data_IF_308869828710
#
_entry.id   IF_308869828710
#
_cell.length_a   1.000
_cell.length_b   1.000
_cell.length_c   1.000
_cell.angle_alpha   90.00
_cell.angle_beta   90.00
_cell.angle_gamma   90.00
#
_symmetry.space_group_name_H-M   'P 1'
#
loop_
_entity.id
_entity.type
_entity.pdbx_description
1 polymer ?
#
# COMPACT_ATOMS: atom_id res chain seq x y z
N UNK A 1 -1.82 -21.84 7.15
CA UNK A 1 -1.12 -20.66 7.71
C UNK A 1 -1.57 -19.66 7.07
N UNK A 2 -1.73 -18.34 6.75
CA UNK A 2 -1.87 -17.32 6.25
C UNK A 2 -1.18 -17.21 5.12
N UNK A 3 -1.53 -16.65 3.87
CA UNK A 3 -0.78 -16.03 2.46
C UNK A 3 0.51 -15.49 2.65
N UNK A 4 1.65 -16.13 2.85
CA UNK A 4 2.56 -15.40 2.40
C UNK A 4 2.80 -14.09 1.14
N UNK A 5 3.27 -13.05 1.35
CA UNK A 5 3.68 -11.71 1.24
C UNK A 5 5.10 -11.35 1.10
N UNK A 6 6.08 -10.84 0.01
CA UNK A 6 7.35 -10.29 0.38
C UNK A 6 7.44 -8.53 0.89
N UNK A 7 8.34 -8.24 1.95
CA UNK A 7 8.23 -6.77 2.29
C UNK A 7 9.27 -6.17 1.65
N UNK A 8 9.94 -6.69 0.21
CA UNK A 8 10.69 -6.01 -0.79
C UNK A 8 9.36 -5.38 -1.84
N UNK A 9 8.56 -6.29 -1.83
CA UNK A 9 7.52 -6.12 -3.07
C UNK A 9 6.47 -4.60 -2.72
N UNK A 10 6.21 -4.78 -0.99
CA UNK A 10 5.76 -4.02 -0.38
C UNK A 10 6.19 -2.68 -0.51
N UNK A 11 7.91 -2.64 -0.12
CA UNK A 11 8.58 -1.70 -0.13
C UNK A 11 8.58 -0.79 -1.43
N UNK A 12 8.31 -1.79 -2.41
CA UNK A 12 9.13 -1.02 -3.93
C UNK A 12 7.64 -0.16 -4.28
N UNK A 13 6.50 -1.25 -4.26
CA UNK A 13 5.12 -0.66 -4.23
C UNK A 13 4.75 0.81 -3.77
N UNK A 14 5.17 0.73 -2.29
CA UNK A 14 5.21 2.27 -1.53
C UNK A 14 5.77 3.21 -2.14
N UNK A 15 7.30 3.12 -2.53
CA UNK A 15 7.75 4.12 -2.99
C UNK A 15 7.96 4.57 -4.52
N UNK A 16 6.93 3.90 -5.26
CA UNK A 16 6.26 3.66 -6.36
C UNK A 16 4.93 5.08 -6.22
N UNK A 17 4.19 4.35 -5.28
CA UNK A 17 2.98 5.37 -5.07
C UNK A 17 3.42 6.51 -4.45
N UNK A 18 4.23 6.78 -3.69
CA UNK A 18 5.29 8.13 -2.73
C UNK A 18 5.92 8.71 -4.04
N UNK A 19 6.33 8.45 -5.22
CA UNK A 19 7.00 9.43 -6.29
C UNK A 19 5.24 9.56 -6.70
N UNK A 20 4.41 8.79 -7.03
CA UNK A 20 3.53 9.02 -8.23
C UNK A 20 2.69 10.07 -7.39
N UNK A 21 2.43 10.04 -6.45
CA UNK A 21 1.43 11.18 -5.52
C UNK A 21 2.28 12.08 -4.67
N UNK A 22 3.12 12.63 -4.77
CA UNK A 22 4.21 13.31 -4.18
C UNK A 22 5.44 13.49 -4.78
N UNK A 23 5.92 14.33 -5.18
CA UNK A 23 6.72 15.21 -6.66
C UNK A 23 6.52 16.55 -7.08
N UNK A 24 7.13 16.90 -7.33
CA UNK A 24 7.46 18.01 -8.00
C UNK A 24 5.78 18.91 -8.86
N UNK A 25 5.56 18.50 -9.28
CA UNK A 25 4.21 18.25 -10.30
C UNK A 25 3.13 18.19 -9.79
N UNK A 26 2.86 17.17 -8.66
CA UNK A 26 1.94 16.89 -7.55
C UNK A 26 2.16 16.57 -6.40
N UNK A 27 1.19 16.69 -5.69
CA UNK A 27 1.21 16.83 -4.22
C UNK A 27 -0.37 16.27 -3.72
N UNK A 28 -0.68 14.98 -3.81
CA UNK A 28 -2.21 14.49 -3.39
C UNK A 28 -1.83 14.59 -1.73
N UNK A 29 -3.35 15.05 -1.69
CA UNK A 29 -3.93 15.14 0.10
C UNK A 29 -4.74 14.50 0.20
N UNK A 30 -4.98 14.18 1.32
CA UNK A 30 -6.32 13.80 1.64
C UNK A 30 -7.56 14.64 1.87
N UNK A 31 -8.56 14.29 1.56
CA UNK A 31 -9.49 15.54 0.98
C UNK A 31 -9.68 16.41 1.94
N UNK A 32 -10.30 17.18 1.98
CA UNK A 32 -10.36 18.15 3.60
C UNK A 32 -9.38 18.18 4.35
N UNK A 33 -8.19 17.92 4.45
CA UNK A 33 -7.12 17.75 5.39
C UNK A 33 -5.52 18.18 4.65
N UNK A 34 -4.64 18.76 5.42
CA UNK A 34 -3.39 18.91 4.97
C UNK A 34 -2.65 17.61 4.85
N UNK A 35 -2.89 16.27 5.13
CA UNK A 35 -2.18 15.17 4.92
C UNK A 35 -2.49 14.60 3.84
N UNK A 36 -1.06 13.82 3.73
CA UNK A 36 -0.26 13.30 2.44
C UNK A 36 -1.21 12.28 2.03
N UNK A 37 -1.52 12.03 0.87
CA UNK A 37 -2.42 11.04 0.39
C UNK A 37 -1.75 9.33 0.80
N UNK A 38 -0.59 9.62 0.69
CA UNK A 38 0.33 8.67 1.11
C UNK A 38 0.07 8.26 2.66
N UNK A 39 -0.80 8.55 3.34
CA UNK A 39 -0.91 8.08 4.46
C UNK A 39 -2.17 7.25 4.64
N UNK A 40 -3.07 7.07 3.55
CA UNK A 40 -4.49 6.62 3.01
C UNK A 40 -3.84 5.27 2.43
N UNK A 41 -3.22 5.35 1.62
CA UNK A 41 -2.11 3.87 1.10
C UNK A 41 -1.61 3.08 2.22
N UNK A 42 -0.95 3.75 3.11
CA UNK A 42 -0.09 3.40 4.15
C UNK A 42 -1.82 2.03 4.80
N UNK A 43 -2.39 2.98 5.51
CA UNK A 43 -3.68 2.05 6.04
C UNK A 43 -4.23 1.33 5.25
N UNK A 44 -5.23 1.51 3.92
CA UNK A 44 -4.71 0.32 2.95
C UNK A 44 -4.42 -0.68 2.78
N UNK A 45 -2.88 -0.82 2.45
CA UNK A 45 -1.89 -2.28 2.36
C UNK A 45 -2.10 -2.81 3.98
N UNK A 46 -2.27 -2.07 5.14
CA UNK A 46 -2.07 -2.88 5.88
C UNK A 46 -3.13 -3.63 6.97
N UNK A 47 -4.61 -3.21 6.32
CA UNK A 47 -5.70 -4.22 6.29
C UNK A 47 -5.46 -5.09 5.23
N UNK A 48 -4.77 -5.20 3.76
CA UNK A 48 -4.22 -6.54 3.26
C UNK A 48 -3.64 -7.33 3.46
N UNK A 49 -2.48 -6.67 4.21
CA UNK A 49 -1.77 -7.69 5.26
C UNK A 49 -2.60 -8.07 6.10
N UNK A 50 -3.19 -7.77 7.27
CA UNK A 50 -3.85 -8.22 8.36
C UNK A 50 -4.41 -9.51 7.58
N UNK A 51 -5.32 -9.19 6.49
CA UNK A 51 -6.20 -10.55 5.45
C UNK A 51 -4.97 -11.41 5.41
N UNK A 52 -4.03 -11.04 4.61
CA UNK A 52 -3.25 -12.23 3.81
C UNK A 52 -2.58 -13.30 5.46
N UNK A 53 -2.23 -12.29 6.62
CA UNK A 53 -1.96 -13.68 7.94
C UNK A 53 -3.18 -13.84 8.52
N UNK A 54 -4.41 -14.04 7.54
CA UNK A 54 -5.80 -14.76 8.19
C UNK A 54 -6.41 -15.84 7.55
N UNK A 55 -6.21 -15.36 5.99
CA UNK A 55 -6.83 -16.33 4.87
C UNK A 55 -5.67 -16.91 3.90
N UNK A 56 -5.65 -18.12 3.37
CA UNK A 56 -4.43 -18.61 2.61
C UNK A 56 -5.56 -18.69 1.41
N UNK A 57 -3.97 -19.20 0.25
CA UNK A 57 -5.08 -19.17 -0.96
C UNK A 57 -4.78 -18.75 -1.66
N UNK A 58 -4.47 -17.01 -1.40
CA UNK A 58 -4.16 -15.76 -2.25
C UNK A 58 -2.90 -15.36 -2.53
N UNK A 59 -2.74 -14.42 -4.22
CA UNK A 59 -0.96 -14.39 -4.21
C UNK A 59 -1.19 -12.78 -2.98
N UNK A 60 -0.31 -13.11 -2.35
CA UNK A 60 0.14 -11.79 -1.42
C UNK A 60 0.64 -10.99 -2.26
N UNK A 61 2.32 -10.92 -2.55
CA UNK A 61 2.41 -9.93 -3.57
C UNK A 61 1.85 -9.31 -4.22
N UNK A 62 0.98 -9.81 -5.47
CA UNK A 62 -0.19 -9.21 -5.88
C UNK A 62 -1.29 -8.08 -4.98
N UNK A 63 -1.67 -8.95 -3.88
CA UNK A 63 -2.30 -8.43 -3.20
C UNK A 63 -1.91 -7.16 -2.87
N UNK A 64 -0.70 -7.03 -2.25
CA UNK A 64 -0.07 -5.96 -1.55
C UNK A 64 0.19 -4.79 -2.09
N UNK A 65 0.66 -4.93 -3.80
CA UNK A 65 1.09 -4.30 -4.74
C UNK A 65 -0.40 -3.03 -5.13
N UNK A 66 -1.07 -4.20 -5.44
CA UNK A 66 -2.95 -3.57 -5.51
C UNK A 66 -3.22 -2.32 -4.80
N UNK A 67 -2.91 -2.53 -3.48
CA UNK A 67 -2.92 -1.92 -2.10
C UNK A 67 -2.50 -0.10 -2.18
N UNK A 68 -1.94 -0.25 -3.36
CA UNK A 68 -1.07 1.31 -3.53
C UNK A 68 -0.94 1.97 -4.94
#
# INVERSE_FOLDING_TARGET
MGSDWSPDVYIKAYRYAATAHWNSEKKQLVPGTDLPYLMHFSMVAMEVIATLGKESGLDGDLAVQCGF
#
